data_IF_227886192965
#
_entry.id   IF_227886192965
#
_cell.length_a   1.000
_cell.length_b   1.000
_cell.length_c   1.000
_cell.angle_alpha   90.00
_cell.angle_beta   90.00
_cell.angle_gamma   90.00
#
_symmetry.space_group_name_H-M   'P 1'
#
loop_
_entity.id
_entity.type
_entity.pdbx_description
1 polymer ?
#
# COMPACT_ATOMS: atom_id res chain seq x y z
N UNK A 1 -9.08 31.64 -0.53
CA UNK A 1 -8.01 31.54 -1.82
C UNK A 1 -7.90 29.89 -2.32
N UNK A 2 -8.57 28.94 -2.62
CA UNK A 2 -8.39 27.68 -3.08
C UNK A 2 -6.76 27.54 -3.74
N UNK A 3 -6.30 26.90 -3.28
CA UNK A 3 -4.86 26.14 -3.30
C UNK A 3 -5.56 24.85 -4.21
N UNK A 4 -5.74 25.21 -5.71
CA UNK A 4 -5.96 23.84 -5.99
C UNK A 4 -4.67 23.29 -6.21
N UNK A 5 -4.36 22.34 -5.53
CA UNK A 5 -3.35 21.41 -5.24
C UNK A 5 -3.20 20.70 -6.72
N UNK A 6 -2.96 21.20 -7.84
CA UNK A 6 -2.70 20.22 -8.92
C UNK A 6 -2.56 19.11 -8.70
N UNK A 7 -3.01 18.18 -10.04
CA UNK A 7 -2.50 16.62 -9.29
C UNK A 7 -1.00 16.59 -10.07
N UNK A 8 -0.17 16.85 -9.06
CA UNK A 8 1.34 16.61 -9.47
C UNK A 8 1.94 15.21 -9.76
N UNK A 9 0.72 14.07 -9.75
CA UNK A 9 0.70 12.87 -10.47
C UNK A 9 0.61 12.89 -11.90
N UNK A 10 -0.61 13.38 -12.37
CA UNK A 10 -0.65 13.57 -13.43
C UNK A 10 0.47 14.51 -14.50
N UNK A 11 0.77 15.74 -13.63
CA UNK A 11 1.79 16.01 -14.44
C UNK A 11 3.24 16.15 -14.39
N UNK A 12 3.70 15.05 -13.33
CA UNK A 12 5.02 14.38 -13.64
C UNK A 12 5.14 13.28 -14.66
N UNK A 13 3.56 12.37 -14.59
CA UNK A 13 3.22 10.82 -15.34
C UNK A 13 4.49 10.10 -15.14
N UNK A 14 5.68 9.91 -14.55
CA UNK A 14 6.67 9.21 -13.64
C UNK A 14 7.27 9.53 -12.77
N UNK A 15 7.31 9.09 -11.61
CA UNK A 15 8.18 9.45 -10.77
C UNK A 15 8.41 8.05 -9.56
N UNK A 16 9.38 8.26 -8.74
CA UNK A 16 10.22 7.20 -7.85
C UNK A 16 9.42 7.89 -6.13
N UNK A 17 9.03 6.75 -5.21
CA UNK A 17 8.35 7.16 -4.33
C UNK A 17 8.64 6.00 -2.98
N UNK A 18 8.57 6.59 -1.72
CA UNK A 18 8.62 5.38 -0.78
C UNK A 18 6.41 5.60 -0.53
N UNK A 19 6.23 4.39 0.01
CA UNK A 19 4.47 4.48 0.29
C UNK A 19 4.47 4.08 1.86
N UNK A 20 4.07 4.28 2.89
CA UNK A 20 3.89 4.17 4.03
C UNK A 20 2.17 3.81 3.93
N UNK A 21 1.79 3.22 5.14
CA UNK A 21 0.69 2.58 5.44
C UNK A 21 0.28 3.23 7.18
N UNK A 22 -0.86 3.54 6.86
CA UNK A 22 -1.38 4.08 8.38
C UNK A 22 -2.63 3.07 9.02
N UNK A 23 -1.95 1.91 9.71
CA UNK A 23 -3.64 0.66 10.11
C UNK A 23 -3.39 0.64 11.14
N UNK A 24 -4.69 0.45 11.87
CA UNK A 24 -4.81 0.18 13.02
C UNK A 24 -5.05 -1.26 13.78
N UNK A 25 -3.86 -1.15 15.18
CA UNK A 25 -3.42 -2.43 15.38
C UNK A 25 -4.37 -2.94 16.07
N UNK A 26 -3.82 -4.63 15.49
CA UNK A 26 -5.11 -5.29 16.46
C UNK A 26 -4.54 -6.85 16.91
N UNK A 27 -5.42 -6.91 18.29
CA UNK A 27 -4.87 -8.53 18.87
C UNK A 27 -6.31 -8.86 18.43
N UNK A 28 -5.73 -10.66 18.61
CA UNK A 28 -6.80 -11.52 18.84
C UNK A 28 -7.29 -11.84 20.70
N UNK A 29 -8.93 -11.17 20.87
CA UNK A 29 -9.39 -11.77 22.01
C UNK A 29 -9.80 -13.08 22.13
N UNK A 30 -9.04 -13.92 22.34
CA UNK A 30 -9.39 -15.32 22.52
C UNK A 30 -10.89 -15.23 23.55
N UNK A 31 -10.68 -14.85 24.62
CA UNK A 31 -12.19 -14.76 25.36
C UNK A 31 -13.35 -14.01 25.00
N UNK A 32 -12.92 -13.50 23.96
CA UNK A 32 -14.47 -13.00 22.80
C UNK A 32 -14.34 -12.85 21.13
N UNK A 33 -13.78 -13.98 21.05
CA UNK A 33 -13.09 -14.43 19.50
C UNK A 33 -13.55 -13.49 19.18
N UNK A 34 -12.58 -12.19 18.98
CA UNK A 34 -12.85 -11.04 18.18
C UNK A 34 -11.81 -10.65 18.33
N UNK A 35 -11.19 -10.05 17.05
CA UNK A 35 -9.91 -8.55 16.99
C UNK A 35 -10.28 -7.74 17.66
N UNK A 36 -9.52 -6.79 18.71
CA UNK A 36 -9.48 -5.65 19.18
C UNK A 36 -8.75 -4.71 18.72
N UNK A 37 -8.87 -3.12 19.16
CA UNK A 37 -8.03 -2.55 18.41
C UNK A 37 -6.81 -2.42 19.93
N UNK A 38 -5.09 -2.15 19.64
CA UNK A 38 -4.99 -1.33 20.75
C UNK A 38 -4.98 -0.09 20.40
N UNK A 39 -5.49 0.27 21.90
CA UNK A 39 -4.97 1.49 21.95
C UNK A 39 -3.85 1.72 22.63
N UNK A 40 -2.40 1.80 22.11
CA UNK A 40 -1.39 2.31 22.40
C UNK A 40 -2.02 3.91 23.16
N UNK A 41 -1.20 4.21 23.92
CA UNK A 41 -1.49 5.98 24.88
C UNK A 41 -1.26 6.68 23.29
N UNK A 42 0.08 6.32 23.00
CA UNK A 42 0.34 7.05 21.77
C UNK A 42 0.81 6.90 20.30
N UNK A 43 -0.16 5.93 19.89
CA UNK A 43 -0.20 5.32 18.65
C UNK A 43 -1.42 5.82 17.65
N UNK A 44 -1.66 7.45 17.93
CA UNK A 44 -2.40 7.60 16.23
C UNK A 44 -1.73 7.04 15.17
N UNK A 45 -2.03 5.87 14.75
CA UNK A 45 -1.54 6.21 12.96
C UNK A 45 -0.35 6.36 12.59
N UNK A 46 0.75 5.92 13.12
CA UNK A 46 2.33 6.17 12.72
C UNK A 46 2.04 5.07 11.34
N UNK A 47 2.77 6.16 10.37
CA UNK A 47 2.98 5.60 8.80
C UNK A 47 3.81 4.61 9.01
N UNK A 48 3.72 3.38 8.60
CA UNK A 48 4.70 2.02 8.63
C UNK A 48 5.00 1.73 6.89
N UNK A 49 6.25 1.94 6.81
CA UNK A 49 7.03 1.97 5.30
C UNK A 49 6.34 0.77 4.76
N UNK A 50 5.68 0.92 3.56
CA UNK A 50 5.37 -0.50 2.64
C UNK A 50 6.71 -1.21 2.24
N UNK A 51 6.92 -2.15 2.26
CA UNK A 51 8.02 -2.80 1.29
C UNK A 51 7.76 -4.23 1.01
N UNK A 52 8.74 -4.60 0.11
CA UNK A 52 8.20 -6.20 0.08
C UNK A 52 8.92 -7.18 1.20
N UNK A 53 8.46 -8.33 1.30
CA UNK A 53 8.33 -9.38 1.69
C UNK A 53 9.59 -10.73 1.28
N UNK A 54 10.88 -10.54 2.52
CA UNK A 54 11.93 -10.98 1.95
C UNK A 54 11.12 -12.40 1.87
N UNK A 55 12.18 -13.44 1.06
CA UNK A 55 12.30 -14.82 0.70
C UNK A 55 12.84 -15.22 2.12
N UNK A 56 12.24 -16.17 2.99
CA UNK A 56 12.36 -16.88 4.60
C UNK A 56 13.31 -18.09 3.81
N UNK A 57 13.98 -18.31 2.98
CA UNK A 57 14.66 -19.71 3.03
C UNK A 57 13.96 -20.49 2.45
N UNK A 58 12.44 -20.49 2.19
CA UNK A 58 11.50 -21.61 1.96
C UNK A 58 10.66 -21.30 0.85
N UNK A 59 11.19 -20.32 -0.24
CA UNK A 59 10.55 -20.35 -1.46
C UNK A 59 9.14 -19.84 -1.67
N UNK A 60 8.14 -19.57 -0.60
CA UNK A 60 6.71 -19.34 -1.06
C UNK A 60 6.08 -17.82 -0.90
N UNK A 61 7.29 -16.98 -0.59
CA UNK A 61 6.47 -15.45 0.16
C UNK A 61 7.52 -14.28 -0.30
N UNK A 62 8.30 -14.32 -1.45
CA UNK A 62 9.11 -12.84 -2.14
C UNK A 62 7.89 -12.42 -2.95
N UNK A 63 8.43 -11.02 -2.48
CA UNK A 63 7.41 -9.67 -3.17
C UNK A 63 6.36 -9.33 -2.88
N UNK A 64 5.88 -9.81 -2.15
CA UNK A 64 4.05 -9.47 -1.62
C UNK A 64 4.85 -8.20 -0.37
N UNK A 65 3.60 -7.21 -0.79
CA UNK A 65 3.92 -6.04 -0.09
C UNK A 65 3.01 -5.97 1.25
N UNK A 66 4.03 -6.06 2.19
CA UNK A 66 3.88 -5.99 3.64
C UNK A 66 4.19 -4.77 4.39
N UNK A 67 3.57 -4.31 5.96
CA UNK A 67 3.86 -3.28 6.46
C UNK A 67 3.68 -3.95 8.10
N UNK A 68 4.27 -3.19 9.01
CA UNK A 68 3.93 -3.76 10.38
C UNK A 68 5.58 -3.51 11.10
N UNK A 69 6.30 -3.87 10.01
CA UNK A 69 7.68 -4.35 10.63
C UNK A 69 8.65 -2.58 10.64
N UNK A 70 9.20 -2.50 11.76
CA UNK A 70 10.31 -1.06 11.55
C UNK A 70 11.69 -1.55 10.24
N UNK A 71 11.40 -1.24 9.39
CA UNK A 71 12.52 -1.58 8.02
C UNK A 71 12.65 -0.13 7.42
N UNK A 72 13.33 -0.04 6.54
CA UNK A 72 13.63 0.90 5.25
C UNK A 72 12.13 0.87 4.30
N UNK A 73 11.57 1.98 3.74
CA UNK A 73 10.52 1.76 2.58
C UNK A 73 11.44 1.01 1.41
N UNK A 74 10.17 0.18 0.78
CA UNK A 74 10.69 -0.14 -0.54
C UNK A 74 10.42 1.18 -1.53
N UNK A 75 11.47 1.33 -2.28
CA UNK A 75 11.79 2.54 -3.64
C UNK A 75 10.65 2.33 -4.59
N UNK A 76 9.41 2.01 -4.79
CA UNK A 76 8.69 2.14 -5.86
C UNK A 76 8.54 3.68 -7.14
N UNK A 77 8.54 2.93 -8.58
CA UNK A 77 8.07 4.01 -9.71
C UNK A 77 6.40 3.84 -9.63
N UNK A 78 6.10 4.82 -9.04
CA UNK A 78 4.76 5.13 -9.82
C UNK A 78 4.78 5.56 -11.29
N UNK A 79 4.14 5.24 -12.69
CA UNK A 79 3.49 5.98 -13.65
C UNK A 79 2.10 5.92 -13.93
N UNK A 80 1.95 7.15 -14.10
CA UNK A 80 0.60 7.34 -14.19
C UNK A 80 -0.18 7.62 -15.64
N UNK A 81 -1.26 6.40 -15.59
CA UNK A 81 -2.35 5.97 -16.83
C UNK A 81 -3.15 7.00 -17.10
N UNK A 82 -4.20 7.13 -16.18
CA UNK A 82 -5.85 7.73 -16.37
C UNK A 82 -6.22 8.46 -14.97
N UNK A 83 -7.28 9.36 -15.11
CA UNK A 83 -7.91 9.73 -14.06
C UNK A 83 -9.09 9.54 -13.84
N UNK A 84 -10.30 9.63 -13.43
CA UNK A 84 -11.92 9.75 -13.34
C UNK A 84 -11.96 10.90 -12.25
N UNK A 85 -13.20 11.57 -11.80
CA UNK A 85 -13.43 12.41 -10.74
C UNK A 85 -13.08 11.98 -9.35
N UNK A 86 -13.30 10.90 -8.86
CA UNK A 86 -12.51 10.62 -7.44
C UNK A 86 -11.20 10.08 -7.76
N UNK A 87 -10.47 9.58 -8.68
CA UNK A 87 -9.68 8.46 -8.98
C UNK A 87 -8.41 8.48 -9.41
N UNK A 88 -7.42 8.25 -9.45
CA UNK A 88 -6.06 8.24 -10.56
C UNK A 88 -5.67 7.05 -10.49
N UNK A 89 -5.32 6.31 -11.70
CA UNK A 89 -4.84 5.24 -12.07
C UNK A 89 -3.94 4.91 -12.25
N UNK A 90 -2.80 4.42 -11.82
CA UNK A 90 -1.63 4.07 -11.90
C UNK A 90 -0.77 3.21 -11.95
N UNK A 91 0.17 2.51 -12.29
CA UNK A 91 0.97 1.41 -12.19
C UNK A 91 1.97 1.72 -11.11
N UNK A 92 1.80 1.00 -10.22
CA UNK A 92 3.17 0.78 -9.13
C UNK A 92 4.03 -0.03 -9.55
N UNK A 93 5.15 0.29 -9.96
CA UNK A 93 6.64 -0.58 -10.62
C UNK A 93 7.48 -0.31 -9.37
N UNK A 94 8.55 -1.97 -9.49
CA UNK A 94 9.44 -2.18 -8.68
C UNK A 94 10.52 -1.03 -9.08
N UNK A 95 11.55 -1.35 -8.59
CA UNK A 95 12.55 -0.13 -8.72
C UNK A 95 13.66 -1.09 -9.21
N UNK A 96 14.78 -1.15 -9.32
CA UNK A 96 16.34 -2.04 -9.02
C UNK A 96 16.29 -3.61 -9.93
N UNK A 97 16.37 -4.13 -9.25
CA UNK A 97 16.37 -5.97 -9.54
C UNK A 97 14.66 -6.07 -10.28
N UNK A 98 13.87 -5.17 -9.15
CA UNK A 98 12.60 -5.52 -9.82
C UNK A 98 11.89 -4.92 -10.62
N UNK A 99 12.40 -3.97 -11.31
CA UNK A 99 12.11 -2.95 -12.23
C UNK A 99 11.12 -3.11 -13.56
N UNK A 100 11.13 -4.79 -13.94
CA UNK A 100 10.26 -5.47 -14.58
C UNK A 100 8.87 -6.08 -14.10
N UNK A 101 8.72 -5.94 -12.52
CA UNK A 101 7.81 -6.03 -12.06
C UNK A 101 7.09 -5.02 -11.93
N UNK A 102 5.46 -5.58 -11.51
CA UNK A 102 4.37 -4.37 -11.41
C UNK A 102 3.80 -4.81 -10.11
N UNK A 103 2.77 -3.91 -9.25
CA UNK A 103 1.69 -4.31 -8.24
C UNK A 103 1.17 -4.90 -8.93
N UNK A 104 0.33 -6.17 -8.31
CA UNK A 104 -0.74 -6.53 -8.90
C UNK A 104 -1.41 -7.28 -7.65
N UNK A 105 -2.78 -7.79 -7.40
CA UNK A 105 -3.50 -8.27 -6.83
C UNK A 105 -3.59 -9.61 -6.83
N UNK A 106 -3.56 -10.70 -6.08
CA UNK A 106 -3.26 -12.28 -6.13
C UNK A 106 -4.85 -13.12 -6.16
N UNK A 107 -4.89 -14.24 -6.57
CA UNK A 107 -6.40 -14.53 -6.68
C UNK A 107 -6.65 -14.77 -5.09
N UNK A 108 -6.26 -14.91 -4.59
CA UNK A 108 -6.68 -14.70 -2.84
C UNK A 108 -6.20 -13.37 -2.28
N UNK A 109 -6.55 -12.16 -3.24
CA UNK A 109 -6.52 -10.26 -2.64
C UNK A 109 -5.26 -9.74 -1.91
N UNK A 110 -4.13 -10.52 -2.55
CA UNK A 110 -3.17 -10.14 -1.40
C UNK A 110 -1.94 -9.19 -3.02
N UNK A 111 -1.72 -8.47 -2.33
CA UNK A 111 -0.53 -7.44 -3.47
C UNK A 111 0.68 -8.11 -3.25
N UNK A 112 1.21 -7.40 -4.41
CA UNK A 112 2.66 -8.14 -4.44
C UNK A 112 3.17 -7.65 -5.70
N UNK A 113 4.09 -8.12 -6.28
CA UNK A 113 5.20 -7.36 -7.26
C UNK A 113 5.49 -8.79 -8.00
N UNK A 114 4.79 -8.51 -9.47
CA UNK A 114 4.37 -9.70 -10.53
C UNK A 114 5.10 -9.54 -11.49
N UNK A 115 6.18 -10.04 -12.14
CA UNK A 115 6.26 -10.62 -13.84
C UNK A 115 5.02 -10.86 -14.33
N UNK A 116 4.29 -10.19 -15.34
CA UNK A 116 3.32 -10.06 -15.77
C UNK A 116 3.99 -9.67 -17.72
N UNK A 117 3.36 -11.13 -18.69
CA UNK A 117 2.89 -10.39 -19.80
C UNK A 117 1.30 -9.98 -20.60
N UNK A 118 0.66 -9.88 -19.65
CA UNK A 118 -0.49 -9.60 -19.42
C UNK A 118 -0.90 -8.05 -19.28
N UNK A 119 -2.24 -7.65 -19.16
CA UNK A 119 -2.39 -6.40 -19.01
C UNK A 119 -2.62 -6.26 -17.49
N UNK A 120 -1.58 -5.38 -16.70
CA UNK A 120 -1.30 -5.13 -15.15
C UNK A 120 -2.63 -4.42 -14.74
N UNK A 121 -2.68 -4.80 -13.93
CA UNK A 121 -4.35 -4.41 -13.29
C UNK A 121 -3.50 -2.92 -12.77
N UNK A 122 -4.21 -2.18 -12.93
CA UNK A 122 -3.94 -0.52 -12.46
C UNK A 122 -4.77 -0.14 -11.23
N UNK A 123 -3.90 0.10 -10.38
CA UNK A 123 -4.17 0.31 -9.17
C UNK A 123 -5.10 2.08 -8.98
N UNK A 124 -6.08 2.37 -8.16
CA UNK A 124 -6.73 3.30 -8.43
C UNK A 124 -6.49 3.97 -6.88
N UNK A 125 -5.83 5.15 -6.78
CA UNK A 125 -5.34 6.57 -6.11
C UNK A 125 -7.03 7.13 -5.50
N UNK A 126 -7.62 6.89 -4.20
CA UNK A 126 -8.35 7.69 -4.24
C UNK A 126 -8.05 8.96 -3.32
N UNK A 127 -7.60 9.29 -3.53
CA UNK A 127 -7.12 11.03 -3.17
C UNK A 127 -8.22 11.57 -1.59
N UNK A 128 -7.42 11.21 -0.26
CA UNK A 128 -7.91 11.75 1.03
C UNK A 128 -7.02 13.37 1.03
N UNK A 129 -6.25 13.35 1.23
CA UNK A 129 -5.14 14.64 1.83
C UNK A 129 -4.34 14.59 0.49
N UNK A 130 -3.94 16.08 -0.10
CA UNK A 130 -3.00 16.49 -0.58
C UNK A 130 -2.18 17.48 -0.08
N UNK A 131 -0.69 17.06 -0.22
CA UNK A 131 0.53 18.01 -0.03
C UNK A 131 1.39 18.09 -1.64
N UNK A 132 2.38 19.12 -0.92
CA UNK A 132 3.35 19.40 -1.70
C UNK A 132 3.81 18.53 -2.49
N UNK A 133 4.42 17.44 -2.20
CA UNK A 133 5.19 16.25 -2.79
C UNK A 133 4.66 15.10 -1.39
N UNK A 134 3.38 15.08 -1.27
CA UNK A 134 2.82 14.06 -0.89
C UNK A 134 1.62 13.84 -1.18
N UNK A 135 0.45 12.48 -1.02
CA UNK A 135 -0.69 12.37 -1.12
C UNK A 135 -1.33 11.01 0.04
N UNK A 136 -1.95 11.56 1.19
CA UNK A 136 -2.80 10.48 1.37
C UNK A 136 -4.12 10.13 0.69
N UNK A 137 -4.04 8.72 0.75
CA UNK A 137 -4.81 8.20 -0.50
C UNK A 137 -5.43 6.63 0.61
N UNK A 138 -6.73 6.14 0.00
CA UNK A 138 -7.01 4.79 -0.15
C UNK A 138 -6.36 4.20 -1.70
N UNK A 139 -5.82 3.05 -1.56
CA UNK A 139 -5.29 2.27 -2.40
C UNK A 139 -6.50 1.38 -2.70
N UNK A 140 -7.19 1.03 -4.12
CA UNK A 140 -8.06 0.07 -4.58
C UNK A 140 -7.42 -0.82 -5.54
N UNK A 141 -7.86 -1.67 -5.70
CA UNK A 141 -8.07 -2.60 -6.81
C UNK A 141 -8.34 -1.96 -7.91
N UNK A 142 -7.74 -2.87 -9.49
CA UNK A 142 -8.50 -2.66 -10.76
C UNK A 142 -10.11 -2.47 -10.28
N UNK A 143 -10.76 -3.40 -9.64
CA UNK A 143 -11.99 -3.73 -9.54
C UNK A 143 -12.63 -2.39 -8.43
N UNK A 144 -11.87 -2.00 -8.01
CA UNK A 144 -12.42 -0.45 -6.93
C UNK A 144 -12.55 -1.12 -5.23
N UNK A 145 -11.97 -2.47 -5.06
CA UNK A 145 -11.75 -2.52 -3.62
C UNK A 145 -10.62 -2.35 -2.91
N UNK A 146 -10.71 -1.83 -1.87
CA UNK A 146 -10.04 -1.18 -1.13
C UNK A 146 -8.97 -2.23 -0.43
N UNK A 147 -7.57 -1.36 -0.52
CA UNK A 147 -6.64 -2.05 0.46
C UNK A 147 -7.27 -2.35 1.40
N UNK A 148 -6.58 -3.48 1.97
CA UNK A 148 -6.60 -3.31 3.51
C UNK A 148 -5.21 -4.08 4.22
N UNK A 149 -5.30 -3.92 5.79
CA UNK A 149 -4.23 -4.91 6.27
C UNK A 149 -4.62 -5.96 7.21
N UNK A 150 -4.22 -7.03 6.62
CA UNK A 150 -4.35 -8.15 7.36
C UNK A 150 -3.80 -8.47 9.07
N UNK A 151 -4.89 -8.61 9.85
CA UNK A 151 -4.49 -9.04 11.13
C UNK A 151 -3.17 -9.72 11.82
N UNK A 152 -2.16 -9.23 12.43
CA UNK A 152 -0.79 -9.54 13.20
C UNK A 152 -0.79 -8.68 14.01
N UNK A 153 0.03 -9.43 15.40
CA UNK A 153 0.13 -8.69 16.15
C UNK A 153 1.90 -8.19 16.44
N UNK A 154 1.06 -6.87 16.10
CA UNK A 154 2.97 -6.18 16.20
C UNK A 154 3.28 -6.24 17.78
N UNK A 155 5.18 -5.46 17.79
CA UNK A 155 5.54 -4.77 16.72
C UNK A 155 6.01 -5.73 15.78
N UNK A 156 6.68 -6.48 15.78
CA UNK A 156 7.63 -7.41 14.54
C UNK A 156 6.98 -8.29 14.25
N UNK A 157 5.62 -8.14 13.50
CA UNK A 157 5.35 -9.05 12.39
C UNK A 157 5.04 -7.87 11.38
N UNK A 158 5.37 -8.74 10.03
CA UNK A 158 4.97 -8.44 8.43
C UNK A 158 3.52 -8.96 8.68
N UNK A 159 2.80 -7.30 8.23
CA UNK A 159 1.08 -7.59 8.20
C UNK A 159 1.38 -7.35 6.44
N UNK A 160 0.34 -8.04 5.85
CA UNK A 160 0.51 -8.13 4.16
C UNK A 160 -0.73 -7.52 4.16
N UNK A 161 -0.59 -6.59 2.75
CA UNK A 161 -1.71 -6.11 2.98
C UNK A 161 -2.70 -7.19 1.32
N UNK A 162 -4.13 -7.09 1.82
CA UNK A 162 -4.81 -7.55 1.40
C UNK A 162 -6.12 -6.65 0.74
N UNK A 163 -7.08 -7.45 -0.37
CA UNK A 163 -8.13 -6.30 -0.53
C UNK A 163 -9.30 -7.20 -0.50
N UNK A 164 -9.75 -8.61 0.10
CA UNK A 164 -10.73 -9.41 0.16
C UNK A 164 -10.55 -9.29 1.95
N UNK A 165 -9.77 -9.21 2.89
CA UNK A 165 -9.78 -9.51 4.16
C UNK A 165 -8.93 -8.58 4.62
N UNK A 166 -9.47 -8.19 6.14
CA UNK A 166 -8.62 -7.12 7.12
C UNK A 166 -9.66 -6.02 7.48
N UNK A 167 -8.59 -4.47 7.63
CA UNK A 167 -9.17 -3.22 7.70
C UNK A 167 -9.24 -2.89 6.74
N UNK A 168 -9.49 -1.72 6.38
CA UNK A 168 -9.47 -0.35 5.45
C UNK A 168 -8.23 0.26 6.14
N UNK A 169 -7.51 0.33 5.51
CA UNK A 169 -5.95 1.26 5.43
C UNK A 169 -5.46 2.17 4.80
N UNK A 170 -5.05 3.31 5.19
CA UNK A 170 -4.67 4.75 4.26
C UNK A 170 -3.39 4.80 4.22
N UNK A 171 -3.17 5.16 3.15
CA UNK A 171 -1.64 5.11 2.69
C UNK A 171 -1.26 6.76 2.27
N UNK A 172 0.19 7.15 2.48
CA UNK A 172 0.83 7.91 2.22
C UNK A 172 2.18 7.61 1.23
N UNK A 173 1.45 8.20 0.34
CA UNK A 173 2.94 8.44 -0.98
C UNK A 173 3.56 9.32 -0.71
N UNK A 174 4.70 9.37 -1.00
CA UNK A 174 5.98 10.69 -0.75
C UNK A 174 6.79 10.61 -1.35
N UNK A 175 6.50 11.22 -2.78
CA UNK A 175 8.12 11.65 -3.77
C UNK A 175 9.14 11.79 -3.34
N UNK A 176 10.10 11.34 -3.88
CA UNK A 176 11.28 11.25 -4.05
C UNK A 176 11.93 11.65 -5.11
#
# INVERSE_FOLDING_TARGET
MSNSITNWIAEAKSFKVHIYCQSAWKYWDAAQARYKEIMMFDSQGKDEPVRLSDASGLVLEEGWLITGRQAAPTMFNIEYHSETTDRIHVYINGTGTDSDRKVEISRNGYLGLYRTNSPVDLIKLEPLEWGPDTLRCRLRDHTGRTVKTLYHMPPDSNVYLNTNDGDIATFLITRR
#
